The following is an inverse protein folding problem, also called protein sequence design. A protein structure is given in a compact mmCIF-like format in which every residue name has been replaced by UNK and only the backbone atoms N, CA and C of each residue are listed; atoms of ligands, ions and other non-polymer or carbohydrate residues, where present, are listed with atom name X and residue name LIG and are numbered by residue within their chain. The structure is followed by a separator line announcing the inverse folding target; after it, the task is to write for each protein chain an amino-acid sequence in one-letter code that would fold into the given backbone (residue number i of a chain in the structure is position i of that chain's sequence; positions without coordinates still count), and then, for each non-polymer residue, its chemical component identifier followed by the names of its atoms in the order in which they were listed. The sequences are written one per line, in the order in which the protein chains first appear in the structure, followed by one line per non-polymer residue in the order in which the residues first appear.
data_IF_923317385872
#
_entry.id   IF_923317385872
#
_cell.length_a   1.000
_cell.length_b   1.000
_cell.length_c   1.000
_cell.angle_alpha   90.00
_cell.angle_beta   90.00
_cell.angle_gamma   90.00
#
_symmetry.space_group_name_H-M   'P 1'
#
loop_
_entity.id
_entity.type
_entity.pdbx_description
1 polymer ?
#
# COMPACT_ATOMS: atom_id res chain seq x y z
N UNK A 1 -11.52 -4.86 3.68
CA UNK A 1 -10.31 -4.75 4.99
C UNK A 1 -9.60 -3.95 5.43
N UNK A 2 -8.87 -3.74 6.17
CA UNK A 2 -8.20 -2.93 6.49
C UNK A 2 -6.77 -3.46 7.25
N UNK A 3 -6.18 -2.71 7.57
CA UNK A 3 -4.37 -3.28 7.43
C UNK A 3 -3.87 -3.81 8.87
N UNK A 4 -5.22 -4.04 9.95
CA UNK A 4 -5.16 -4.94 10.94
C UNK A 4 -5.98 -5.82 11.02
N UNK A 5 -6.41 -5.99 9.80
CA UNK A 5 -7.56 -7.49 9.61
C UNK A 5 -9.08 -6.99 9.52
N UNK A 6 -9.21 -5.74 10.14
CA UNK A 6 -10.92 -5.99 10.44
C UNK A 6 -11.26 -5.57 9.03
N UNK A 7 -12.69 -6.48 8.92
CA UNK A 7 -13.87 -6.37 8.17
C UNK A 7 -14.98 -5.61 8.32
N UNK A 8 -15.15 -4.16 7.13
CA UNK A 8 -16.10 -3.81 7.04
C UNK A 8 -17.51 -4.26 6.58
N UNK A 9 -18.77 -4.18 7.03
CA UNK A 9 -19.32 -4.81 6.23
C UNK A 9 -20.76 -3.67 6.40
N UNK A 10 -21.45 -3.51 5.21
CA UNK A 10 -22.42 -2.80 5.25
C UNK A 10 -23.66 -3.59 5.36
N UNK A 11 -24.40 -3.62 6.10
CA UNK A 11 -25.71 -4.25 6.07
C UNK A 11 -26.74 -3.44 6.17
N UNK A 12 -26.69 -3.46 4.29
CA UNK A 12 -28.04 -2.14 4.09
C UNK A 12 -29.67 -2.20 4.32
N UNK A 13 -29.83 -3.56 4.69
CA UNK A 13 -31.26 -3.94 5.03
C UNK A 13 -31.45 -3.13 6.75
N UNK A 14 -30.35 -2.71 7.87
CA UNK A 14 -30.32 -2.67 8.38
C UNK A 14 -29.70 -0.72 9.03
N UNK A 15 -29.05 -0.67 7.90
CA UNK A 15 -28.93 0.63 7.52
C UNK A 15 -27.63 0.73 8.71
N UNK A 16 -26.74 -0.27 8.94
CA UNK A 16 -25.72 -0.30 9.72
C UNK A 16 -24.52 -0.86 9.30
N UNK A 17 -22.91 -0.43 10.00
CA UNK A 17 -21.99 -0.63 9.43
C UNK A 17 -21.48 -1.92 10.70
N UNK A 18 -20.94 -2.86 10.16
CA UNK A 18 -20.52 -4.09 11.31
C UNK A 18 -19.19 -4.09 10.87
N UNK A 19 -18.19 -4.24 11.84
CA UNK A 19 -16.83 -4.41 11.80
C UNK A 19 -16.39 -5.84 12.42
N UNK A 20 -16.13 -6.55 11.57
CA UNK A 20 -15.21 -8.08 12.19
C UNK A 20 -13.90 -7.88 12.39
N UNK A 21 -13.27 -8.48 13.05
CA UNK A 21 -12.24 -9.07 13.26
C UNK A 21 -11.98 -9.77 11.91
N UNK A 22 -10.40 -10.29 11.43
CA UNK A 22 -10.33 -11.54 10.50
C UNK A 22 -10.80 -12.56 10.54
N UNK A 23 -10.96 -13.49 11.68
CA UNK A 23 -11.99 -14.41 11.71
C UNK A 23 -13.60 -14.52 11.21
N UNK A 24 -14.08 -13.38 11.45
CA UNK A 24 -15.63 -12.99 11.08
C UNK A 24 -16.24 -12.50 12.89
N UNK A 25 -15.34 -12.80 13.86
CA UNK A 25 -16.30 -12.17 14.95
C UNK A 25 -16.50 -10.78 14.88
N UNK A 26 -17.68 -10.62 15.86
CA UNK A 26 -18.28 -9.42 15.56
C UNK A 26 -17.71 -8.36 16.52
N UNK A 27 -17.03 -7.44 16.25
CA UNK A 27 -16.01 -6.39 17.28
C UNK A 27 -17.22 -5.11 17.74
N UNK A 28 -17.53 -4.52 16.42
CA UNK A 28 -18.22 -3.11 16.76
C UNK A 28 -19.06 -2.88 16.15
N UNK A 29 -20.52 -2.63 16.12
CA UNK A 29 -21.49 -1.93 15.00
C UNK A 29 -21.82 -0.55 15.38
N UNK A 30 -22.06 0.35 14.19
CA UNK A 30 -22.06 1.73 14.50
C UNK A 30 -23.26 2.03 13.44
N UNK A 31 -24.29 2.48 14.17
CA UNK A 31 -25.08 3.42 13.17
C UNK A 31 -24.39 4.40 13.06
N UNK A 32 -24.23 4.77 11.58
CA UNK A 32 -24.06 6.15 11.04
C UNK A 32 -24.98 7.02 11.81
N UNK A 33 -25.36 7.32 13.08
CA UNK A 33 -26.10 8.48 13.44
C UNK A 33 -27.73 7.65 14.05
N UNK A 34 -28.65 8.64 14.48
CA UNK A 34 -29.79 7.97 14.56
C UNK A 34 -30.70 8.98 13.34
N UNK A 35 -30.09 9.19 12.54
CA UNK A 35 -31.02 9.82 11.29
C UNK A 35 -30.59 9.35 9.89
N UNK A 36 -29.77 8.19 9.92
CA UNK A 36 -29.66 7.70 8.58
C UNK A 36 -30.40 6.58 8.26
N UNK A 37 -31.00 6.50 7.26
CA UNK A 37 -31.98 5.76 6.89
C UNK A 37 -32.04 4.71 5.48
N UNK A 38 -31.12 5.23 4.80
CA UNK A 38 -30.83 4.02 3.77
C UNK A 38 -29.51 3.96 3.26
N UNK A 39 -28.28 3.19 3.43
CA UNK A 39 -27.05 3.50 3.01
C UNK A 39 -27.31 1.84 1.94
N UNK A 40 -26.90 2.88 1.03
CA UNK A 40 -26.42 1.93 -0.74
C UNK A 40 -25.12 1.03 -0.66
N UNK A 41 -24.27 2.05 -0.11
CA UNK A 41 -22.43 1.91 -0.46
C UNK A 41 -21.75 2.17 0.29
N UNK A 42 -20.49 1.67 0.47
CA UNK A 42 -19.54 2.08 1.31
C UNK A 42 -18.03 1.89 0.97
N UNK A 43 -17.50 2.85 0.63
CA UNK A 43 -15.96 2.75 0.40
C UNK A 43 -14.97 2.79 1.31
N UNK A 44 -13.96 2.40 1.33
CA UNK A 44 -12.81 2.97 2.36
C UNK A 44 -11.29 2.85 1.90
N UNK A 45 -10.67 3.85 2.85
CA UNK A 45 -9.45 3.88 2.24
C UNK A 45 -8.45 4.19 3.72
N UNK A 46 -7.45 4.09 3.58
CA UNK A 46 -6.22 4.26 5.12
C UNK A 46 -6.94 4.97 6.30
N UNK A 47 -7.42 6.46 5.32
CA UNK A 47 -8.26 7.36 7.04
C UNK A 47 -9.72 7.38 7.48
N UNK A 48 -10.83 6.72 6.18
CA UNK A 48 -11.75 7.12 6.56
C UNK A 48 -12.82 6.23 5.53
N UNK A 49 -13.97 5.66 6.22
CA UNK A 49 -15.03 4.58 5.73
C UNK A 49 -15.93 5.83 5.14
N UNK A 50 -16.00 5.73 3.96
CA UNK A 50 -17.11 6.53 3.34
C UNK A 50 -18.73 5.83 2.94
N UNK A 51 -19.34 6.16 3.23
CA UNK A 51 -20.95 6.07 2.84
C UNK A 51 -22.01 6.83 2.53
N UNK A 52 -22.47 5.73 1.45
CA UNK A 52 -23.11 6.71 0.32
C UNK A 52 -25.02 6.76 1.61
N UNK A 53 -25.43 7.48 2.13
CA UNK A 53 -27.04 8.04 2.75
C UNK A 53 -27.76 8.32 1.35
N UNK A 54 -28.30 7.35 0.71
CA UNK A 54 -29.27 7.59 -0.15
C UNK A 54 -30.51 8.70 -0.45
N UNK A 55 -31.00 8.76 1.00
CA UNK A 55 -32.33 9.50 1.30
C UNK A 55 -31.90 11.29 2.01
N UNK A 56 -30.63 11.31 2.39
CA UNK A 56 -30.19 12.29 2.55
C UNK A 56 -29.47 13.18 1.25
N UNK A 57 -29.21 12.16 0.46
CA UNK A 57 -28.48 12.60 -0.51
C UNK A 57 -26.92 13.23 -0.28
N UNK A 58 -26.49 12.26 0.24
CA UNK A 58 -25.09 12.65 1.04
C UNK A 58 -24.08 11.40 0.87
N UNK A 59 -22.75 12.00 1.25
CA UNK A 59 -22.08 10.74 1.21
C UNK A 59 -21.40 10.69 2.87
N UNK A 60 -21.15 10.15 3.86
CA UNK A 60 -20.71 10.85 4.84
C UNK A 60 -19.49 9.88 5.52
N UNK A 61 -18.58 10.34 5.74
CA UNK A 61 -17.34 9.67 5.94
C UNK A 61 -16.72 9.58 7.49
N UNK A 62 -17.04 8.38 8.02
CA UNK A 62 -16.39 8.17 9.41
C UNK A 62 -14.93 7.29 9.47
N UNK A 63 -14.53 8.01 10.74
CA UNK A 63 -13.03 7.66 11.47
C UNK A 63 -13.22 5.87 11.82
N UNK A 64 -12.06 6.01 12.15
CA UNK A 64 -12.13 4.31 12.39
C UNK A 64 -12.72 3.55 14.02
N UNK A 65 -13.25 4.64 14.86
CA UNK A 65 -14.00 4.38 15.50
C UNK A 65 -15.80 5.01 15.44
N UNK A 66 -15.65 4.89 14.17
CA UNK A 66 -17.15 5.14 13.46
C UNK A 66 -17.90 6.52 13.87
N UNK A 67 -16.88 7.37 13.76
CA UNK A 67 -17.43 9.03 14.51
C UNK A 67 -17.38 9.56 12.93
N UNK A 68 -18.06 10.61 12.83
CA UNK A 68 -17.81 11.38 11.42
C UNK A 68 -17.21 12.10 11.59
N UNK A 69 -16.41 12.24 10.36
CA UNK A 69 -15.40 13.22 10.22
C UNK A 69 -15.92 14.62 9.37
N UNK A 70 -16.88 14.42 8.72
CA UNK A 70 -17.50 14.83 7.54
C UNK A 70 -18.40 14.13 6.52
N UNK A 71 -18.99 15.47 5.87
CA UNK A 71 -20.22 15.28 4.61
C UNK A 71 -19.85 15.94 3.75
N UNK A 72 -20.59 15.12 2.45
CA UNK A 72 -20.05 15.82 1.19
C UNK A 72 -21.60 15.71 0.21
N UNK A 73 -22.13 16.50 0.08
CA UNK A 73 -23.70 16.55 -0.76
C UNK A 73 -23.29 15.67 -1.67
N UNK A 74 -24.81 15.09 -2.37
CA UNK A 74 -24.40 14.93 -3.82
C UNK A 74 -24.99 15.51 -4.78
N UNK A 75 -24.41 15.34 -6.02
CA UNK A 75 -25.34 16.35 -7.39
C UNK A 75 -26.91 16.69 -7.22
N UNK A 76 -27.37 17.94 -7.64
CA UNK A 76 -28.65 18.25 -7.44
C UNK A 76 -29.41 16.89 -8.17
N UNK A 77 -30.46 16.95 -8.29
CA UNK A 77 -31.46 15.96 -8.82
C UNK A 77 -30.13 14.46 -9.18
N UNK A 78 -29.54 14.15 -9.01
CA UNK A 78 -28.87 12.58 -9.38
C UNK A 78 -28.95 11.53 -8.15
N UNK A 79 -29.54 10.58 -8.44
CA UNK A 79 -29.75 9.16 -7.50
C UNK A 79 -28.36 8.02 -7.68
N UNK A 80 -27.82 8.51 -6.81
CA UNK A 80 -26.99 7.91 -6.78
C UNK A 80 -26.73 6.22 -6.41
N UNK A 81 -26.14 5.06 -7.21
CA UNK A 81 -26.14 3.29 -7.44
C UNK A 81 -25.31 3.41 -6.32
N UNK A 82 -23.39 3.92 -6.24
CA UNK A 82 -22.66 3.36 -5.86
C UNK A 82 -21.67 4.52 -5.78
N UNK A 83 -20.67 4.21 -4.62
CA UNK A 83 -19.29 5.42 -4.34
C UNK A 83 -18.32 4.50 -4.67
N UNK A 84 -17.10 4.69 -5.29
CA UNK A 84 -15.97 4.50 -4.88
C UNK A 84 -14.86 5.68 -4.65
N UNK A 85 -13.81 5.67 -3.56
CA UNK A 85 -13.00 6.48 -3.01
C UNK A 85 -11.63 6.06 -3.39
N UNK A 86 -10.73 6.70 -3.61
CA UNK A 86 -9.36 6.73 -3.79
C UNK A 86 -8.33 6.75 -2.68
N UNK A 87 -7.25 6.25 -2.10
CA UNK A 87 -6.52 6.48 -1.39
C UNK A 87 -6.06 7.82 -1.27
N UNK A 88 -6.16 8.62 -1.82
CA UNK A 88 -6.06 10.55 -1.50
C UNK A 88 -7.58 10.66 -1.17
N UNK A 89 -8.74 10.24 -1.17
CA UNK A 89 -9.44 10.86 -0.84
C UNK A 89 -10.88 11.50 -1.76
N UNK A 90 -9.81 11.43 -3.41
CA UNK A 90 -11.32 11.62 -3.71
C UNK A 90 -12.19 10.58 -4.25
N UNK A 91 -13.79 10.84 -4.72
CA UNK A 91 -15.05 10.48 -4.70
C UNK A 91 -15.16 10.69 -6.13
N UNK A 92 -15.59 9.22 -6.57
CA UNK A 92 -15.90 8.31 -7.89
C UNK A 92 -17.81 8.13 -7.07
N UNK A 93 -19.07 8.29 -7.63
CA UNK A 93 -20.04 8.12 -7.86
C UNK A 93 -20.58 7.38 -9.15
N UNK A 94 -21.11 6.13 -9.07
CA UNK A 94 -21.88 6.36 -10.26
C UNK A 94 -23.43 6.30 -9.67
N UNK A 95 -24.11 6.94 -11.01
CA UNK A 95 -25.76 7.18 -10.78
C UNK A 95 -26.33 5.96 -11.00
N UNK A 96 -28.20 5.72 -11.27
CA UNK A 96 -28.85 5.37 -11.43
C UNK A 96 -28.81 4.74 -13.31
N UNK A 97 -28.41 6.26 -13.74
CA UNK A 97 -28.11 6.25 -15.44
C UNK A 97 -26.98 5.53 -15.52
N UNK A 98 -26.08 5.26 -14.76
CA UNK A 98 -24.94 4.82 -15.06
C UNK A 98 -23.64 5.54 -15.90
N UNK A 99 -23.90 6.86 -14.82
CA UNK A 99 -23.14 8.05 -15.26
C UNK A 99 -22.08 8.37 -14.08
N UNK A 100 -20.56 8.45 -14.27
CA UNK A 100 -19.78 8.47 -13.76
C UNK A 100 -20.08 10.43 -12.87
N UNK A 101 -19.68 10.39 -11.72
CA UNK A 101 -19.71 11.60 -11.40
C UNK A 101 -18.27 11.82 -10.63
N UNK A 102 -17.21 12.69 -10.63
CA UNK A 102 -15.91 13.16 -9.77
C UNK A 102 -15.91 14.03 -8.56
N UNK A 103 -15.90 13.89 -7.84
CA UNK A 103 -15.01 15.37 -6.56
C UNK A 103 -13.73 14.71 -6.24
N UNK A 104 -13.07 15.86 -6.09
CA UNK A 104 -12.02 15.84 -5.76
C UNK A 104 -12.50 15.83 -4.07
N UNK A 105 -10.84 15.25 -3.03
CA UNK A 105 -10.85 15.84 -1.96
C UNK A 105 -10.99 17.19 -1.55
N UNK A 106 -10.41 18.22 -2.30
CA UNK A 106 -10.07 19.17 -1.82
C UNK A 106 -11.25 19.81 -2.33
N UNK A 107 -12.16 19.83 -3.65
CA UNK A 107 -13.54 20.59 -4.00
C UNK A 107 -14.22 20.24 -2.90
N UNK A 108 -14.62 19.83 -1.92
CA UNK A 108 -16.20 19.31 -1.12
C UNK A 108 -17.14 19.11 -2.01
N UNK A 109 -18.28 20.02 -2.04
CA UNK A 109 -20.06 19.97 -2.90
C UNK A 109 -19.56 20.04 -4.27
N UNK A 110 -18.49 20.50 -5.15
CA UNK A 110 -18.28 20.49 -6.54
C UNK A 110 -18.17 19.09 -6.99
N UNK A 111 -18.76 19.14 -8.07
CA UNK A 111 -18.93 17.40 -9.25
C UNK A 111 -19.00 17.71 -10.23
N UNK A 112 -17.93 17.07 -10.96
CA UNK A 112 -17.50 16.84 -12.46
C UNK A 112 -18.53 15.54 -13.31
N UNK A 113 -19.53 15.65 -14.20
CA UNK A 113 -19.99 14.86 -14.69
C UNK A 113 -18.58 14.08 -15.90
N UNK A 114 -18.53 12.67 -15.33
CA UNK A 114 -17.49 12.22 -16.42
C UNK A 114 -18.71 12.28 -17.97
N UNK A 115 -18.23 12.18 -18.91
CA UNK A 115 -18.74 12.53 -20.14
C UNK A 115 -18.21 11.31 -20.88
N UNK A 116 -18.84 9.63 -20.84
CA UNK A 116 -18.38 8.88 -21.43
C UNK A 116 -19.81 8.09 -22.27
N UNK A 117 -19.77 7.76 -23.57
CA UNK A 117 -20.88 7.27 -24.22
C UNK A 117 -21.37 5.79 -23.82
N UNK A 118 -20.63 5.15 -22.98
CA UNK A 118 -21.29 3.91 -22.34
C UNK A 118 -21.64 3.95 -20.84
N UNK A 119 -22.87 3.53 -20.44
CA UNK A 119 -23.01 3.07 -18.70
C UNK A 119 -22.89 1.82 -18.50
N UNK A 120 -22.50 2.71 -17.29
CA UNK A 120 -22.36 1.43 -16.23
C UNK A 120 -22.76 0.98 -15.11
N UNK A 121 -22.71 -0.70 -15.08
CA UNK A 121 -23.43 -1.38 -13.89
C UNK A 121 -22.47 -1.19 -12.58
N UNK A 122 -21.66 -0.66 -12.19
CA UNK A 122 -20.46 -0.60 -11.50
C UNK A 122 -19.52 -0.10 -11.38
N UNK A 123 -18.29 0.29 -10.10
CA UNK A 123 -17.05 0.92 -10.40
C UNK A 123 -16.56 0.36 -9.44
N UNK A 124 -15.36 0.67 -9.37
CA UNK A 124 -14.38 0.43 -8.22
C UNK A 124 -12.81 0.68 -8.23
N UNK A 125 -12.36 1.20 -7.76
CA UNK A 125 -10.94 2.09 -7.05
C UNK A 125 -9.85 0.45 -7.75
N UNK A 126 -8.76 0.71 -8.22
CA UNK A 126 -7.95 -0.52 -8.02
C UNK A 126 -6.27 0.53 -8.53
N UNK A 127 -6.31 1.43 -7.53
CA UNK A 127 -5.21 2.70 -7.83
C UNK A 127 -3.97 2.17 -9.04
N UNK A 128 -3.87 2.90 -9.88
CA UNK A 128 -4.02 4.22 -10.27
C UNK A 128 -5.19 3.80 -11.22
N UNK A 129 -5.92 3.14 -11.16
CA UNK A 129 -7.40 2.91 -11.74
C UNK A 129 -8.26 3.05 -11.48
N UNK A 130 -8.99 3.80 -12.16
CA UNK A 130 -10.85 3.57 -11.94
C UNK A 130 -11.81 2.42 -12.73
N UNK A 131 -11.85 1.39 -12.23
CA UNK A 131 -12.80 0.10 -13.22
C UNK A 131 -13.88 0.33 -13.18
N UNK A 132 -14.44 0.95 -14.80
CA UNK A 132 -15.86 0.59 -14.59
C UNK A 132 -16.41 -0.71 -15.45
N UNK A 133 -17.57 -1.36 -15.43
CA UNK A 133 -18.18 -2.13 -15.75
C UNK A 133 -19.24 -2.05 -15.94
N UNK A 134 -20.06 -2.36 -17.97
CA UNK A 134 -21.38 -2.72 -18.00
C UNK A 134 -21.31 -4.50 -18.56
N UNK A 135 -22.70 -4.52 -17.96
CA UNK A 135 -22.90 -6.45 -18.33
C UNK A 135 -23.76 -6.20 -19.65
N UNK A 136 -24.38 -4.88 -19.86
CA UNK A 136 -25.33 -4.73 -21.16
C UNK A 136 -23.84 -4.72 -21.81
N UNK A 137 -23.11 -3.94 -22.09
CA UNK A 137 -22.32 -3.68 -22.63
C UNK A 137 -21.00 -4.85 -23.32
N UNK A 138 -20.94 -6.18 -22.27
CA UNK A 138 -20.37 -7.27 -21.78
C UNK A 138 -18.79 -6.37 -22.03
N UNK A 139 -18.50 -5.35 -20.95
CA UNK A 139 -16.80 -4.41 -20.85
C UNK A 139 -16.78 -4.25 -19.92
N UNK A 140 -15.37 -4.30 -19.65
CA UNK A 140 -14.49 -3.54 -18.53
C UNK A 140 -13.58 -2.45 -19.13
N UNK A 141 -13.71 -1.25 -18.42
CA UNK A 141 -13.36 0.19 -19.28
C UNK A 141 -12.51 0.72 -17.84
N UNK A 142 -11.13 0.88 -18.15
CA UNK A 142 -10.15 1.31 -16.89
C UNK A 142 -9.89 2.53 -17.32
N UNK A 143 -10.42 3.56 -16.44
CA UNK A 143 -9.96 4.74 -16.25
C UNK A 143 -8.35 4.87 -15.76
N UNK A 144 -8.10 5.58 -16.22
CA UNK A 144 -6.18 6.03 -15.58
C UNK A 144 -6.38 7.02 -14.83
N UNK A 145 -6.50 7.29 -13.44
CA UNK A 145 -6.69 8.39 -12.84
C UNK A 145 -5.45 9.13 -13.03
N UNK A 146 -5.60 10.20 -13.21
CA UNK A 146 -4.16 11.58 -13.53
C UNK A 146 -4.53 12.84 -11.99
N UNK A 147 -3.87 12.90 -11.52
CA UNK A 147 -3.48 13.81 -10.53
C UNK A 147 -2.44 14.75 -10.65
N UNK A 148 -2.50 15.86 -10.29
CA UNK A 148 -1.90 17.36 -10.39
C UNK A 148 -0.50 17.21 -9.26
N UNK A 149 -0.83 16.91 -8.47
CA UNK A 149 0.76 16.02 -7.49
C UNK A 149 0.23 14.73 -6.92
N UNK A 150 1.51 14.00 -7.33
CA UNK A 150 1.09 12.55 -6.89
C UNK A 150 2.37 12.50 -5.88
N UNK A 151 2.44 11.81 -4.68
CA UNK A 151 3.68 11.75 -3.91
C UNK A 151 3.37 9.79 -3.44
N UNK A 152 4.14 9.59 -4.73
CA UNK A 152 4.88 8.15 -4.40
C UNK A 152 5.96 7.86 -3.95
N UNK A 153 6.43 6.69 -2.75
CA UNK A 153 7.23 6.43 -2.35
C UNK A 153 8.07 4.98 -3.26
N UNK A 154 9.05 5.20 -3.90
CA UNK A 154 9.89 3.99 -4.52
C UNK A 154 10.58 4.07 -3.43
N UNK A 155 11.22 2.45 -2.77
CA UNK A 155 11.93 2.06 -2.27
C UNK A 155 12.81 0.61 -3.09
N UNK A 156 13.81 0.41 -2.62
CA UNK A 156 14.48 -0.79 -3.44
C UNK A 156 15.26 -1.15 -2.36
N UNK A 157 14.20 -2.19 -1.34
CA UNK A 157 14.67 -2.66 -0.06
C UNK A 157 16.04 -3.25 -0.09
N UNK A 158 15.97 -4.54 -1.09
CA UNK A 158 17.64 -5.52 -1.07
C UNK A 158 18.17 -5.70 -2.39
N UNK A 159 19.44 -5.80 -2.38
CA UNK A 159 19.93 -6.73 -3.57
C UNK A 159 20.61 -7.79 -2.84
N UNK A 160 20.15 -8.45 -4.27
CA UNK A 160 21.13 -9.67 -3.98
C UNK A 160 22.04 -10.06 -4.91
N UNK A 161 23.25 -10.72 -5.11
CA UNK A 161 23.97 -11.13 -6.03
C UNK A 161 24.07 -12.63 -6.02
N UNK A 162 23.30 -13.45 -6.85
CA UNK A 162 23.39 -14.44 -7.03
C UNK A 162 24.93 -15.21 -7.73
N UNK A 163 25.86 -16.28 -7.56
CA UNK A 163 26.54 -16.90 -8.26
C UNK A 163 26.05 -16.74 -9.82
N UNK A 164 26.57 -17.21 -10.51
CA UNK A 164 26.31 -16.93 -12.37
C UNK A 164 25.42 -15.38 -12.57
N UNK A 165 25.70 -14.42 -11.97
CA UNK A 165 25.80 -12.87 -12.68
C UNK A 165 24.40 -12.28 -12.60
N UNK A 166 23.59 -13.21 -11.98
CA UNK A 166 21.94 -12.77 -11.73
C UNK A 166 21.84 -11.84 -10.39
N UNK A 167 21.29 -10.63 -10.83
CA UNK A 167 21.03 -9.63 -9.90
C UNK A 167 19.33 -9.69 -9.42
N UNK A 168 18.93 -9.75 -8.33
CA UNK A 168 18.19 -10.16 -8.05
C UNK A 168 17.52 -8.39 -7.16
N UNK A 169 17.08 -8.14 -7.06
CA UNK A 169 16.57 -6.82 -5.83
C UNK A 169 14.92 -7.13 -5.82
N UNK A 170 14.49 -6.25 -4.55
CA UNK A 170 13.08 -6.14 -4.04
C UNK A 170 13.23 -4.78 -4.08
N UNK A 171 11.67 -4.41 -4.01
CA UNK A 171 11.11 -2.90 -4.00
C UNK A 171 9.77 -3.04 -3.86
N UNK A 172 9.13 -2.09 -3.44
CA UNK A 172 7.77 -1.82 -3.32
C UNK A 172 7.65 -0.16 -3.86
N UNK A 173 6.39 0.19 -4.22
CA UNK A 173 6.14 1.78 -3.90
C UNK A 173 4.75 1.89 -3.61
N UNK A 174 4.32 2.95 -2.85
CA UNK A 174 3.56 3.41 -2.08
C UNK A 174 3.14 4.75 -2.17
N UNK A 175 1.69 4.76 -1.58
CA UNK A 175 1.21 5.95 -1.41
C UNK A 175 1.59 6.78 -0.32
N UNK A 176 1.91 8.50 -0.53
CA UNK A 176 2.27 9.33 0.46
C UNK A 176 1.83 8.59 2.19
N UNK A 177 0.16 7.59 2.17
CA UNK A 177 -0.36 7.36 3.31
C UNK A 177 -0.22 5.96 3.27
N UNK A 178 1.00 5.33 2.85
CA UNK A 178 1.21 3.98 2.77
C UNK A 178 0.59 2.49 2.43
N UNK A 179 0.20 3.24 1.10
CA UNK A 179 -0.86 1.81 0.65
C UNK A 179 0.14 1.45 -0.03
N UNK A 180 -0.13 0.26 -0.51
CA UNK A 180 0.81 -0.30 -1.86
C UNK A 180 -0.20 0.17 -3.11
N UNK A 181 1.32 0.28 -3.63
CA UNK A 181 0.75 0.46 -5.48
C UNK A 181 1.20 -0.50 -6.47
N UNK A 182 0.19 -1.58 -6.82
CA UNK A 182 1.07 -2.50 -7.36
C UNK A 182 1.04 -2.15 -9.18
N UNK A 183 2.34 -2.12 -9.52
CA UNK A 183 2.83 -1.52 -10.73
C UNK A 183 2.93 -2.42 -11.74
N UNK A 184 2.79 -2.15 -13.00
CA UNK A 184 2.92 -3.65 -13.75
C UNK A 184 4.00 -3.19 -14.60
N UNK A 185 4.48 -4.74 -15.11
CA UNK A 185 5.97 -4.24 -15.73
C UNK A 185 5.88 -3.58 -16.65
N UNK A 186 5.08 -3.03 -17.78
CA UNK A 186 4.70 -2.08 -18.70
C UNK A 186 5.18 -0.84 -17.92
N UNK A 187 5.45 -0.90 -17.10
CA UNK A 187 4.98 0.38 -16.47
C UNK A 187 6.43 0.90 -15.57
N UNK A 188 7.55 -0.11 -15.67
CA UNK A 188 8.59 -0.48 -14.81
C UNK A 188 9.74 -1.19 -15.73
N UNK A 189 10.69 0.07 -15.57
CA UNK A 189 12.10 0.18 -16.06
C UNK A 189 13.08 -0.11 -15.40
N UNK A 190 14.32 -0.80 -15.41
CA UNK A 190 15.47 -0.86 -14.33
C UNK A 190 15.91 -1.04 -15.88
N UNK A 191 17.46 0.29 -14.69
CA UNK A 191 18.59 0.39 -15.73
C UNK A 191 19.60 -0.18 -14.15
N UNK A 192 20.63 -0.65 -15.16
CA UNK A 192 22.17 -1.07 -14.60
C UNK A 192 23.21 0.14 -15.41
N UNK A 193 24.36 1.04 -14.49
CA UNK A 193 25.31 1.35 -15.06
C UNK A 193 24.76 2.36 -15.72
N UNK A 194 23.99 3.11 -16.03
CA UNK A 194 23.44 4.15 -16.94
C UNK A 194 22.54 3.33 -18.28
N UNK A 195 22.49 2.29 -18.48
CA UNK A 195 22.01 1.90 -19.33
C UNK A 195 20.35 0.68 -18.96
N UNK A 196 19.39 0.88 -20.58
CA UNK A 196 17.97 0.12 -19.73
C UNK A 196 18.51 -1.27 -19.89
N UNK A 197 18.14 -2.28 -18.61
CA UNK A 197 18.16 -3.81 -18.94
C UNK A 197 17.09 -4.36 -18.88
N UNK A 198 17.40 -5.09 -19.40
CA UNK A 198 15.48 -6.26 -19.36
C UNK A 198 15.59 -7.42 -18.37
N UNK A 199 14.90 -6.75 -17.64
CA UNK A 199 14.72 -7.40 -16.38
C UNK A 199 13.60 -8.19 -16.06
N UNK A 200 13.27 -9.61 -15.74
CA UNK A 200 12.24 -10.18 -15.38
C UNK A 200 11.24 -9.32 -13.81
N UNK A 201 10.49 -8.99 -14.38
CA UNK A 201 10.16 -8.60 -12.78
C UNK A 201 8.56 -9.14 -12.67
N UNK A 202 8.97 -10.01 -11.21
CA UNK A 202 8.33 -10.93 -10.64
C UNK A 202 7.35 -10.19 -9.34
N UNK A 203 6.25 -10.38 -8.76
CA UNK A 203 5.52 -10.70 -7.91
C UNK A 203 5.65 -11.66 -6.57
N UNK A 204 6.31 -11.36 -5.47
CA UNK A 204 6.28 -12.31 -4.55
C UNK A 204 5.22 -11.87 -3.17
N UNK A 205 4.82 -13.10 -2.77
CA UNK A 205 4.35 -12.77 -1.34
C UNK A 205 5.07 -13.05 -0.29
N UNK A 206 5.21 -12.49 1.06
CA UNK A 206 6.41 -12.60 2.15
C UNK A 206 5.79 -12.92 3.16
N UNK A 207 5.87 -13.60 4.19
CA UNK A 207 5.99 -13.75 5.77
C UNK A 207 6.58 -12.45 6.05
N UNK A 208 5.94 -11.47 6.76
CA UNK A 208 6.29 -10.40 7.37
C UNK A 208 6.84 -11.55 8.91
N UNK A 209 8.20 -10.91 9.03
CA UNK A 209 9.21 -10.97 10.49
C UNK A 209 8.07 -9.88 11.97
N UNK A 210 7.51 -10.97 12.72
CA UNK A 210 6.74 -10.26 13.19
C UNK A 210 7.70 -9.73 15.07
N UNK A 211 7.49 -8.17 15.31
CA UNK A 211 8.47 -8.25 16.31
C UNK A 211 7.70 -7.11 17.22
N UNK A 212 7.56 -7.84 17.86
CA UNK A 212 6.74 -6.78 19.53
C UNK A 212 7.82 -6.01 20.27
N UNK A 213 7.79 -4.46 20.80
CA UNK A 213 8.41 -4.17 21.58
C UNK A 213 7.51 -2.84 22.30
N UNK A 214 8.51 -2.53 23.43
CA UNK A 214 7.78 -2.00 24.53
C UNK A 214 8.22 -0.30 24.88
N UNK A 215 9.39 -0.03 24.14
CA UNK A 215 9.77 1.49 23.90
C UNK A 215 10.44 1.62 23.12
N UNK A 216 10.53 3.02 22.63
CA UNK A 216 11.58 3.70 21.87
C UNK A 216 12.89 3.16 21.81
N UNK A 217 13.33 3.07 22.50
CA UNK A 217 14.95 2.11 23.25
C UNK A 217 14.86 1.13 22.15
N UNK A 218 14.02 0.13 22.62
CA UNK A 218 14.06 -1.56 22.42
C UNK A 218 13.58 -1.19 20.56
N UNK A 219 12.79 -0.15 20.05
CA UNK A 219 12.27 0.23 18.69
C UNK A 219 13.51 0.00 17.86
N UNK A 220 14.35 1.31 18.08
CA UNK A 220 15.62 1.70 17.48
C UNK A 220 16.60 0.95 17.73
N UNK A 221 17.08 0.30 18.92
CA UNK A 221 18.11 -0.85 18.57
C UNK A 221 17.50 -2.25 17.68
N UNK A 222 16.10 -2.75 17.81
CA UNK A 222 15.64 -3.67 16.62
C UNK A 222 15.84 -3.45 15.66
N UNK A 223 15.36 -1.76 15.11
CA UNK A 223 15.52 -1.44 13.93
C UNK A 223 17.30 -1.47 13.11
N UNK A 224 17.56 -1.12 14.02
CA UNK A 224 19.20 -1.16 13.57
C UNK A 224 19.79 -3.11 13.37
N UNK A 225 19.00 -3.53 13.66
CA UNK A 225 19.31 -4.91 13.33
C UNK A 225 18.76 -5.85 12.61
N UNK A 226 17.54 -5.37 12.16
CA UNK A 226 16.70 -5.82 10.42
C UNK A 226 16.99 -5.75 9.72
N UNK A 227 16.91 -7.06 9.05
CA UNK A 227 17.03 -7.23 7.43
C UNK A 227 16.80 -6.54 6.13
N UNK A 228 17.39 -5.82 5.63
CA UNK A 228 16.35 -5.16 4.42
C UNK A 228 15.52 -6.13 3.77
N UNK A 229 15.88 -7.03 3.24
CA UNK A 229 15.50 -8.62 2.47
C UNK A 229 13.97 -9.08 2.64
N UNK A 230 14.13 -8.78 3.98
CA UNK A 230 12.96 -9.52 4.72
C UNK A 230 11.84 -8.58 5.42
N UNK A 231 10.77 -8.58 4.57
CA UNK A 231 9.49 -7.47 5.66
C UNK A 231 9.64 -7.81 7.04
N UNK A 232 8.92 -6.71 7.29
CA UNK A 232 9.38 -6.81 9.19
C UNK A 232 7.92 -6.14 9.42
N UNK A 233 7.17 -6.70 10.19
CA UNK A 233 6.07 -5.84 11.48
C UNK A 233 6.36 -5.57 12.49
N UNK A 234 6.63 -4.59 12.86
CA UNK A 234 6.82 -3.77 14.56
C UNK A 234 5.54 -3.89 15.07
N UNK A 235 5.28 -4.27 16.35
CA UNK A 235 4.30 -4.18 17.09
C UNK A 235 5.11 -3.05 18.46
N UNK A 236 4.70 -1.81 18.14
CA UNK A 236 5.20 -0.71 19.41
C UNK A 236 4.03 -0.77 20.70
N UNK A 237 4.05 -1.34 21.56
CA UNK A 237 3.01 -1.11 22.94
C UNK A 237 3.81 -0.29 23.65
N UNK A 238 2.87 0.96 23.49
CA UNK A 238 3.67 1.71 24.19
C UNK A 238 2.41 3.13 24.60
N UNK A 239 2.28 3.76 25.79
CA UNK A 239 1.18 4.43 25.93
C UNK A 239 1.49 5.58 24.77
N UNK A 240 3.32 5.93 25.49
CA UNK A 240 3.91 6.88 25.24
C UNK A 240 4.96 7.01 24.13
N UNK A 241 5.57 7.68 23.22
CA UNK A 241 6.45 7.69 22.07
C UNK A 241 7.00 9.23 21.36
N UNK A 242 8.62 9.26 21.41
CA UNK A 242 8.69 10.22 20.70
C UNK A 242 9.43 10.29 19.31
N UNK A 243 9.09 9.08 19.05
CA UNK A 243 9.61 8.56 17.46
C UNK A 243 8.80 9.85 16.60
N UNK A 244 9.84 10.62 15.94
CA UNK A 244 9.74 11.74 14.96
C UNK A 244 9.56 11.38 13.74
N UNK A 245 8.75 12.05 12.62
CA UNK A 245 8.71 12.13 11.56
C UNK A 245 9.99 11.14 10.52
N UNK A 246 11.06 12.24 11.25
CA UNK A 246 12.16 11.94 10.99
C UNK A 246 12.32 10.10 10.93
N UNK A 247 11.89 9.51 11.76
CA UNK A 247 11.94 7.89 11.92
C UNK A 247 10.99 6.76 10.79
N UNK A 248 10.57 8.35 9.39
CA UNK A 248 10.27 7.09 8.57
C UNK A 248 11.22 6.76 7.23
N UNK A 249 12.06 7.49 7.04
CA UNK A 249 13.05 7.01 6.47
C UNK A 249 13.75 5.14 6.81
N UNK A 250 13.98 5.37 7.87
CA UNK A 250 14.76 3.89 8.23
C UNK A 250 13.71 3.16 7.92
N UNK A 251 11.97 3.42 8.72
CA UNK A 251 11.39 1.90 8.39
C UNK A 251 11.10 1.96 6.79
N UNK A 252 10.44 2.77 6.07
CA UNK A 252 10.86 2.50 4.50
C UNK A 252 11.83 1.84 3.66
N UNK A 253 13.09 2.09 4.35
CA UNK A 253 14.22 1.57 3.95
C UNK A 253 14.57 0.03 4.12
N UNK A 254 14.18 -0.52 5.50
CA UNK A 254 14.42 -1.23 5.93
C UNK A 254 12.76 -2.36 5.92
N UNK A 255 12.15 -1.57 4.78
CA UNK A 255 10.58 -2.81 4.58
C UNK A 255 10.01 -2.99 5.52
N UNK A 256 9.94 -1.76 6.85
CA UNK A 256 8.85 -2.51 8.21
C UNK A 256 7.83 -1.26 7.65
N UNK A 257 6.82 -2.47 8.41
CA UNK A 257 5.57 -1.82 8.74
C UNK A 257 5.12 -1.63 10.03
N UNK A 258 5.32 -0.58 10.60
CA UNK A 258 5.10 -0.03 12.18
C UNK A 258 3.69 0.31 12.55
N UNK A 259 2.94 -0.62 13.60
CA UNK A 259 1.72 -1.26 14.05
C UNK A 259 1.93 -0.16 15.64
N UNK A 260 1.16 0.48 16.19
CA UNK A 260 1.26 0.94 17.51
C UNK A 260 0.20 0.97 18.30
N UNK A 261 0.14 1.06 19.49
CA UNK A 261 -1.02 1.65 20.59
C UNK A 261 -0.71 3.09 21.18
N UNK A 262 0.33 4.03 20.56
CA UNK A 262 0.43 5.30 20.97
C UNK A 262 -0.19 6.13 19.88
N UNK A 263 -1.32 7.04 19.81
CA UNK A 263 -1.73 7.51 19.01
C UNK A 263 -1.23 8.81 18.56
N UNK A 264 -0.50 9.29 19.41
CA UNK A 264 0.93 10.73 19.04
C UNK A 264 1.30 10.19 17.92
N UNK A 265 1.54 8.86 17.30
CA UNK A 265 2.54 8.39 16.37
C UNK A 265 1.57 7.60 15.51
N UNK A 266 0.37 7.66 15.20
CA UNK A 266 -0.27 7.19 14.43
C UNK A 266 0.17 7.33 13.20
N UNK A 267 0.03 8.56 12.29
CA UNK A 267 0.34 9.16 11.33
C UNK A 267 1.73 8.65 10.50
N UNK A 268 2.78 8.53 11.83
CA UNK A 268 4.07 7.37 11.23
C UNK A 268 3.69 5.95 10.94
N UNK A 269 3.34 5.67 11.73
CA UNK A 269 2.63 4.00 11.54
C UNK A 269 1.83 4.04 10.15
N UNK A 270 0.85 4.90 9.80
CA UNK A 270 0.10 4.38 8.65
C UNK A 270 1.17 5.13 7.80
N UNK A 271 1.93 5.85 7.03
CA UNK A 271 2.88 6.26 6.80
C UNK A 271 4.13 5.33 6.06
N UNK A 272 4.22 4.36 6.93
CA UNK A 272 5.09 3.06 6.82
C UNK A 272 4.23 1.88 6.49
N UNK A 273 3.37 2.43 6.26
CA UNK A 273 1.95 0.93 5.75
C UNK A 273 1.65 0.22 6.81
N UNK A 274 2.12 0.51 8.21
CA UNK A 274 1.00 -0.47 9.33
C UNK A 274 0.00 0.77 9.51
N UNK A 275 -0.42 1.01 11.10
CA UNK A 275 -1.58 1.51 11.45
C UNK A 275 -1.37 1.59 13.21
N UNK A 276 -2.19 2.62 13.78
CA UNK A 276 -2.41 2.52 14.96
C UNK A 276 -3.73 1.74 15.14
N UNK A 277 -3.62 0.54 16.82
CA UNK A 277 -4.07 -0.74 16.97
C UNK A 277 -4.32 0.02 18.41
N UNK A 278 -5.68 -0.65 19.02
CA UNK A 278 -6.07 -0.66 20.05
C UNK A 278 -5.76 -1.80 20.91
N UNK A 279 -4.88 -1.58 22.13
CA UNK A 279 -4.51 -2.45 23.29
C UNK A 279 -5.19 -4.05 23.19
N UNK A 280 -6.32 -4.12 22.99
CA UNK A 280 -6.85 -5.16 23.48
C UNK A 280 -7.27 -5.97 22.31
N UNK A 281 -6.07 -5.29 20.51
CA UNK A 281 -6.55 -6.38 19.29
C UNK A 281 -5.24 -6.79 19.24
N UNK A 282 -4.07 -6.40 19.50
CA UNK A 282 -3.10 -6.54 19.55
C UNK A 282 -2.41 -8.21 19.21
N UNK A 283 -3.26 -9.20 20.14
CA UNK A 283 -3.30 -10.34 20.14
C UNK A 283 -3.60 -10.89 18.79
N UNK A 284 -4.70 -10.05 18.51
CA UNK A 284 -5.83 -10.51 16.73
C UNK A 284 -4.65 -10.23 15.54
N UNK A 285 -4.07 -8.78 15.87
CA UNK A 285 -3.58 -8.50 14.90
C UNK A 285 -2.00 -9.24 14.39
N UNK A 286 -1.62 -9.54 15.81
CA UNK A 286 -0.40 -10.43 15.77
C UNK A 286 -0.57 -12.16 15.14
N UNK A 287 -2.21 -12.49 15.45
CA UNK A 287 -2.49 -14.07 14.36
C UNK A 287 -2.79 -13.82 13.19
N UNK A 288 -3.18 -12.44 12.97
CA UNK A 288 -3.75 -11.69 11.18
C UNK A 288 -2.41 -12.09 10.48
N UNK A 289 -1.40 -11.36 11.14
CA UNK A 289 -0.52 -11.12 10.49
C UNK A 289 0.02 -12.06 10.32
N UNK A 290 0.59 -13.26 10.50
CA UNK A 290 0.73 -14.58 10.53
C UNK A 290 0.36 -15.35 9.60
N UNK A 291 -0.97 -14.85 8.95
CA UNK A 291 -1.75 -14.92 7.63
C UNK A 291 -1.55 -14.62 6.24
N UNK A 292 -1.08 -12.77 6.85
CA UNK A 292 -0.87 -12.41 5.57
C UNK A 292 0.30 -12.08 4.61
N UNK A 293 0.31 -12.69 3.42
CA UNK A 293 1.52 -12.24 2.72
C UNK A 293 1.31 -11.03 1.98
N UNK A 294 2.70 -10.15 3.00
CA UNK A 294 3.16 -8.89 2.16
C UNK A 294 3.58 -9.25 0.73
N UNK A 295 2.72 -8.28 -0.19
CA UNK A 295 2.95 -8.43 -1.92
C UNK A 295 4.31 -7.42 -1.75
N UNK A 296 5.42 -7.72 -2.63
CA UNK A 296 6.82 -7.42 -3.01
C UNK A 296 6.97 -7.36 -4.53
N UNK A 297 7.72 -6.39 -4.95
CA UNK A 297 7.91 -6.56 -6.08
C UNK A 297 9.48 -6.97 -6.00
N UNK A 298 9.66 -7.79 -7.41
CA UNK A 298 11.21 -8.30 -7.78
C UNK A 298 11.68 -8.10 -8.88
N UNK A 299 12.96 -7.34 -9.06
CA UNK A 299 13.56 -7.32 -10.56
C UNK A 299 14.79 -8.56 -10.64
N UNK A 300 14.68 -9.08 -11.65
CA UNK A 300 16.16 -10.27 -12.12
C UNK A 300 16.53 -9.92 -12.72
N UNK A 301 17.51 -9.74 -13.23
CA UNK A 301 18.39 -9.17 -14.66
C UNK A 301 19.86 -10.05 -14.16
N UNK A 302 20.47 -10.26 -15.45
CA UNK A 302 21.59 -10.81 -15.76
C UNK A 302 22.59 -9.93 -16.19
N UNK A 303 24.02 -9.57 -15.56
CA UNK A 303 24.79 -8.96 -16.39
C UNK A 303 25.82 -9.21 -17.03
N UNK A 304 26.12 -9.57 -18.21
CA UNK A 304 26.83 -10.14 -19.31
C UNK A 304 28.54 -9.63 -19.21
N UNK A 305 29.12 -10.54 -19.23
CA UNK A 305 30.87 -9.70 -19.05
C UNK A 305 30.83 -9.33 -20.63
N UNK A 306 32.54 -8.67 -20.28
CA UNK A 306 32.98 -8.21 -19.30
C UNK A 306 32.74 -7.52 -18.19
N UNK A 307 32.67 -7.76 -16.50
CA UNK A 307 32.23 -7.17 -15.96
C UNK A 307 33.57 -6.03 -15.52
N UNK A 308 33.23 -4.74 -15.25
CA UNK A 308 34.17 -3.76 -15.08
C UNK A 308 34.47 -3.46 -13.62
N UNK A 309 35.60 -3.50 -13.10
CA UNK A 309 35.53 -3.15 -11.41
C UNK A 309 34.82 -2.06 -11.23
N UNK A 310 34.77 -1.57 -9.76
CA UNK A 310 34.18 -0.28 -8.93
C UNK A 310 32.68 -0.97 -8.73
N UNK A 311 32.28 0.28 -7.92
CA UNK A 311 30.81 0.76 -7.78
C UNK A 311 29.64 0.94 -9.13
N UNK A 312 28.85 0.02 -8.73
CA UNK A 312 27.77 -0.05 -10.10
C UNK A 312 26.78 0.38 -9.22
N UNK A 313 25.41 1.03 -10.19
CA UNK A 313 24.56 1.27 -9.43
C UNK A 313 22.99 0.56 -10.43
N UNK A 314 22.07 0.04 -9.50
CA UNK A 314 20.62 -0.86 -9.98
C UNK A 314 19.89 0.42 -9.62
N UNK A 315 19.07 0.59 -10.54
CA UNK A 315 17.89 1.72 -10.57
C UNK A 315 16.62 1.22 -11.11
N UNK A 316 15.47 1.37 -10.40
CA UNK A 316 14.07 1.05 -10.36
C UNK A 316 13.84 2.71 -11.67
N UNK A 317 12.90 2.47 -11.98
CA UNK A 317 12.00 3.71 -13.07
C UNK A 317 10.62 3.13 -13.02
N UNK A 318 9.58 4.45 -12.41
CA UNK A 318 8.33 3.71 -12.67
C UNK A 318 7.68 4.87 -12.89
N UNK A 319 6.92 4.55 -14.46
CA UNK A 319 5.89 5.69 -15.06
C UNK A 319 4.05 5.25 -14.30
N UNK A 320 4.21 6.24 -13.63
CA UNK A 320 2.80 6.54 -13.66
C UNK A 320 2.00 7.56 -13.72
N UNK A 321 1.06 7.52 -14.14
CA UNK A 321 0.80 9.04 -14.67
C UNK A 321 1.15 9.76 -15.80
N UNK A 322 1.92 11.14 -15.78
CA UNK A 322 2.49 12.34 -16.24
C UNK A 322 4.31 12.40 -15.45
N UNK A 323 4.47 11.23 -13.86
CA UNK A 323 4.87 10.98 -13.14
C UNK A 323 6.35 10.29 -13.52
N UNK A 324 7.54 10.32 -12.93
CA UNK A 324 8.45 9.15 -12.88
C UNK A 324 9.19 9.31 -11.27
N UNK A 325 9.22 7.91 -11.08
CA UNK A 325 9.41 7.99 -9.95
C UNK A 325 11.05 6.93 -10.27
N UNK A 326 12.08 7.12 -9.34
CA UNK A 326 13.07 6.47 -9.68
C UNK A 326 14.10 6.55 -7.78
N UNK A 327 14.34 5.20 -7.64
CA UNK A 327 14.78 4.67 -6.39
C UNK A 327 16.36 3.70 -7.14
N UNK A 328 17.38 4.23 -6.51
CA UNK A 328 18.74 3.26 -6.56
C UNK A 328 19.54 3.48 -6.05
N UNK A 329 19.81 1.98 -5.79
CA UNK A 329 21.03 1.06 -4.93
C UNK A 329 22.22 0.88 -5.71
N UNK A 330 23.43 1.12 -4.72
CA UNK A 330 24.71 1.50 -5.36
C UNK A 330 24.99 -0.57 -4.55
N UNK A 331 26.02 -1.39 -5.39
CA UNK A 331 26.71 -2.41 -4.93
C UNK A 331 28.24 -2.45 -5.52
N UNK A 332 28.80 -3.38 -4.89
CA UNK A 332 30.47 -3.69 -5.60
C UNK A 332 30.31 -5.24 -6.58
N UNK A 333 30.58 -4.84 -7.18
CA UNK A 333 30.81 -5.39 -8.74
C UNK A 333 31.72 -7.01 -7.91
N UNK A 334 32.42 -6.98 -7.15
CA UNK A 334 33.32 -7.88 -6.61
C UNK A 334 32.71 -8.56 -5.84
N UNK A 335 31.11 -8.42 -5.46
CA UNK A 335 30.21 -9.50 -4.93
C UNK A 335 29.83 -10.32 -5.89
N UNK A 336 29.94 -10.07 -7.63
CA UNK A 336 29.67 -10.74 -8.33
C UNK A 336 30.87 -12.14 -8.51
N UNK A 337 31.90 -11.86 -7.76
CA UNK A 337 33.16 -12.73 -7.98
C UNK A 337 33.11 -14.06 -6.79
N UNK A 338 32.92 -13.21 -5.89
CA UNK A 338 33.06 -14.17 -4.56
C UNK A 338 32.17 -15.40 -4.48
N UNK A 339 31.35 -15.62 -5.61
CA UNK A 339 30.73 -17.54 -5.55
C UNK A 339 31.42 -18.06 -6.01
N UNK A 340 32.33 -17.87 -6.54
CA UNK A 340 33.67 -18.97 -7.69
C UNK A 340 34.81 -19.50 -6.75
N UNK A 341 35.24 -18.86 -5.66
CA UNK A 341 36.58 -19.37 -5.03
C UNK A 341 35.89 -20.01 -3.43
N UNK A 342 35.73 -21.46 -3.81
CA UNK A 342 35.74 -22.22 -2.86
C UNK A 342 37.02 -23.54 -3.07
N UNK A 343 38.53 -22.48 -3.88
CA UNK A 343 39.37 -23.72 -4.17
C UNK A 343 40.27 -23.91 -3.04
N UNK A 344 39.94 -25.34 -2.47
CA UNK A 344 41.22 -25.56 -1.67
C UNK A 344 42.56 -25.08 -2.03
N UNK A 345 43.18 -24.27 -0.76
CA UNK A 345 44.00 -24.52 -0.40
C UNK A 345 44.92 -24.98 0.66
N UNK A 346 44.88 -26.26 1.09
CA UNK A 346 45.70 -27.33 1.44
C UNK A 346 47.27 -27.16 1.21
N UNK A 347 47.94 -25.92 2.13
CA UNK A 347 49.59 -25.75 1.85
C UNK A 347 49.53 -26.52 2.86
N UNK A 348 50.46 -27.85 2.30
CA UNK A 348 51.25 -28.88 2.88
C UNK A 348 52.58 -27.73 2.91
N UNK A 349 52.91 -27.95 4.45
CA UNK A 349 53.98 -27.63 4.73
C UNK A 349 54.95 -28.64 4.47
N UNK A 350 56.10 -28.81 3.45
CA UNK A 350 56.99 -29.38 3.82
C UNK A 350 58.47 -29.07 4.92
N UNK A 351 58.23 -29.76 6.04
CA UNK A 351 59.45 -30.45 6.71
C UNK A 351 60.99 -30.73 6.26
N UNK A 352 61.95 -29.66 6.02
CA UNK A 352 63.23 -30.26 6.41
C UNK A 352 63.67 -29.95 7.54
#
# INVERSE_FOLDING_TARGET
MDRIGRIYILDTGRSRVSILDFKGNKKISFLPSDDFTLLLSASKNVESLAVLDAERNRISFFDRWGKVKGNVSLPNGVIAKTIAIDPFGNIFLLDEAGKIHFSSAEAGDEWTLFDYPSTFDGIRVSYPYLLAWSLKGNQVVLFKMVHSSITLNLYIHSISVEPQVNIVFTYSIMTSRGDLVLASSKFTEVYDSGGKIAAELKFKRLSPQIHCVSSDSDFRRLLSELDRGSPSAILLESEKSDLGLETIFPLLLKNVSLFTTCEGIAELARISGGDFVMQDELAELAEYLKRVKKPEMVAVYTISPPLTAGIKSATVLIKIGSFEYSDTIYYLREMLESGTTEESTSVEQSSE
#
